data_IF_379437068616
#
_entry.id   IF_379437068616
#
_cell.length_a   1.000
_cell.length_b   1.000
_cell.length_c   1.000
_cell.angle_alpha   90.00
_cell.angle_beta   90.00
_cell.angle_gamma   90.00
#
_symmetry.space_group_name_H-M   'P 1'
#
loop_
_entity.id
_entity.type
_entity.pdbx_description
1 polymer ?
#
# COMPACT_ATOMS: atom_id res chain seq x y z
N UNK A 1 19.75 -28.97 22.49
CA UNK A 1 19.25 -30.43 21.72
C UNK A 1 19.75 -30.65 20.88
N UNK A 2 20.70 -31.80 20.29
CA UNK A 2 21.07 -31.90 18.98
C UNK A 2 20.37 -32.27 18.02
N UNK A 3 19.87 -32.22 17.15
CA UNK A 3 19.28 -32.07 15.62
C UNK A 3 19.27 -33.69 15.63
N UNK A 4 18.33 -34.28 15.09
CA UNK A 4 17.73 -35.38 14.58
C UNK A 4 18.66 -35.66 12.78
N UNK A 5 18.57 -36.80 12.45
CA UNK A 5 19.49 -36.96 11.23
C UNK A 5 18.51 -36.15 9.97
N UNK A 6 17.00 -36.28 10.01
CA UNK A 6 15.96 -36.04 9.55
C UNK A 6 15.98 -34.67 9.48
N UNK A 7 16.26 -33.64 10.60
CA UNK A 7 15.74 -32.73 10.97
C UNK A 7 16.81 -31.84 10.29
N UNK A 8 18.11 -32.21 10.43
CA UNK A 8 19.23 -31.55 9.64
C UNK A 8 19.18 -31.86 7.70
N UNK A 9 18.75 -32.62 7.87
CA UNK A 9 18.60 -33.23 6.14
C UNK A 9 17.70 -32.15 5.60
N UNK A 10 16.47 -31.87 6.52
CA UNK A 10 15.67 -31.04 5.66
C UNK A 10 16.13 -29.64 5.98
N UNK A 11 16.83 -29.39 6.75
CA UNK A 11 16.94 -27.78 6.97
C UNK A 11 18.21 -27.41 5.80
N UNK A 12 19.11 -28.39 5.60
CA UNK A 12 19.57 -28.38 4.64
C UNK A 12 19.46 -28.45 2.99
N UNK A 13 17.98 -29.35 2.80
CA UNK A 13 17.38 -28.80 1.69
C UNK A 13 16.85 -27.42 1.66
N UNK A 14 16.39 -26.81 2.38
CA UNK A 14 15.99 -25.82 2.58
C UNK A 14 16.98 -24.63 2.26
N UNK A 15 18.15 -25.18 3.05
CA UNK A 15 19.12 -24.15 2.44
C UNK A 15 19.45 -24.12 0.91
N UNK A 16 19.69 -25.15 0.60
CA UNK A 16 19.93 -25.74 -0.95
C UNK A 16 18.76 -24.69 -1.59
N UNK A 17 17.43 -25.08 -1.90
CA UNK A 17 16.66 -24.58 -2.28
C UNK A 17 16.64 -23.45 -2.96
N UNK A 18 17.22 -21.92 -1.63
CA UNK A 18 17.22 -20.58 -1.77
C UNK A 18 18.33 -20.44 -1.51
N UNK A 19 18.50 -19.16 -2.91
CA UNK A 19 19.75 -18.23 -2.91
C UNK A 19 19.85 -17.19 -1.59
N UNK A 20 21.02 -17.21 -1.05
CA UNK A 20 21.42 -16.39 -0.20
C UNK A 20 22.05 -15.52 -0.42
N UNK A 21 21.43 -13.95 0.53
CA UNK A 21 22.50 -12.92 0.51
C UNK A 21 22.84 -12.46 1.53
N UNK A 22 24.06 -12.08 1.65
CA UNK A 22 24.78 -10.98 2.56
C UNK A 22 24.19 -9.78 2.65
N UNK A 23 23.67 -8.80 3.83
CA UNK A 23 23.53 -7.27 3.95
C UNK A 23 23.94 -6.50 2.97
N UNK A 24 25.60 -6.81 2.45
CA UNK A 24 25.82 -5.73 1.70
C UNK A 24 25.68 -6.27 -0.31
N UNK A 25 25.16 -7.88 0.42
CA UNK A 25 25.08 -8.00 -1.32
C UNK A 25 23.36 -7.32 -1.32
N UNK A 26 22.93 -7.98 -0.39
CA UNK A 26 21.12 -7.26 -0.31
C UNK A 26 20.91 -5.71 -0.76
N UNK A 27 21.96 -4.91 -0.23
CA UNK A 27 21.67 -3.51 -0.22
C UNK A 27 21.91 -3.15 -1.47
N UNK A 28 22.70 -3.72 -2.38
CA UNK A 28 23.17 -3.65 -3.95
C UNK A 28 21.25 -4.14 -4.78
N UNK A 29 20.82 -5.03 -4.27
CA UNK A 29 19.75 -5.08 -4.96
C UNK A 29 18.36 -4.68 -4.51
N UNK A 30 18.43 -4.20 -3.52
CA UNK A 30 17.47 -3.30 -2.50
C UNK A 30 17.00 -2.00 -3.28
N UNK A 31 18.29 -0.92 -3.54
CA UNK A 31 18.36 -0.38 -4.25
C UNK A 31 18.15 -0.09 -6.16
N UNK A 32 18.71 -1.19 -6.66
CA UNK A 32 18.08 -1.09 -7.86
C UNK A 32 17.31 -1.24 -8.33
N UNK A 33 16.82 -0.90 -9.53
CA UNK A 33 15.47 -0.86 -10.00
C UNK A 33 14.55 -2.46 -10.40
N UNK A 34 13.19 -2.26 -10.13
CA UNK A 34 12.65 -3.65 -10.51
C UNK A 34 13.13 -4.08 -12.40
N UNK A 35 12.90 -2.93 -12.82
CA UNK A 35 13.49 -3.02 -14.06
C UNK A 35 14.83 -2.58 -14.69
N UNK A 36 15.12 -3.55 -15.00
CA UNK A 36 16.73 -3.65 -15.50
C UNK A 36 17.27 -2.84 -16.93
N UNK A 37 15.96 -2.27 -17.34
CA UNK A 37 16.26 -1.79 -18.27
C UNK A 37 16.69 0.05 -17.65
N UNK A 38 16.42 0.20 -16.32
CA UNK A 38 16.52 1.40 -15.61
C UNK A 38 18.33 1.04 -14.78
N UNK A 39 19.16 1.80 -15.02
CA UNK A 39 19.85 2.03 -14.27
C UNK A 39 20.49 3.19 -13.19
N UNK A 40 21.18 3.03 -12.21
CA UNK A 40 21.02 4.08 -10.93
C UNK A 40 19.91 3.49 -9.42
N UNK A 41 20.36 4.01 -8.04
CA UNK A 41 19.26 4.26 -7.45
C UNK A 41 18.52 4.87 -7.19
N UNK A 42 17.36 4.68 -6.96
CA UNK A 42 16.45 5.33 -7.00
C UNK A 42 15.96 5.39 -5.62
N UNK A 43 15.84 4.62 -4.78
CA UNK A 43 15.73 4.56 -3.08
C UNK A 43 16.16 5.10 -2.60
N UNK A 44 15.99 6.71 -1.62
CA UNK A 44 17.10 7.28 -1.08
C UNK A 44 17.08 6.79 0.25
N UNK A 45 16.52 5.92 0.80
CA UNK A 45 16.41 5.42 2.47
C UNK A 45 17.29 4.42 2.71
N UNK A 46 18.06 5.32 3.91
CA UNK A 46 19.72 4.81 3.98
C UNK A 46 19.46 3.68 4.80
N UNK A 47 20.82 3.15 4.61
CA UNK A 47 21.32 1.36 5.35
C UNK A 47 21.05 1.56 6.83
N UNK A 48 21.21 2.49 7.53
CA UNK A 48 20.43 2.26 9.05
C UNK A 48 18.95 2.25 9.29
N UNK A 49 17.95 2.62 7.98
CA UNK A 49 16.69 2.84 7.96
C UNK A 49 16.61 1.14 7.76
N UNK A 50 17.21 1.02 6.74
CA UNK A 50 16.55 -0.38 6.43
C UNK A 50 17.50 -2.11 7.34
N UNK A 51 17.94 -1.32 8.08
CA UNK A 51 18.40 -2.14 9.06
C UNK A 51 17.65 -2.46 10.60
N UNK A 52 17.19 -0.46 10.63
CA UNK A 52 15.87 -1.12 11.57
C UNK A 52 14.88 -1.60 11.09
N UNK A 53 14.51 -2.03 9.74
CA UNK A 53 13.22 -2.15 8.99
C UNK A 53 13.39 -3.65 9.57
N UNK A 54 14.69 -4.50 9.16
CA UNK A 54 14.96 -5.76 8.98
C UNK A 54 15.06 -6.38 10.84
N UNK A 55 15.70 -5.54 11.47
CA UNK A 55 15.45 -5.52 13.22
C UNK A 55 13.92 -5.65 13.64
N UNK A 56 13.51 -4.66 13.22
CA UNK A 56 11.79 -4.74 13.58
C UNK A 56 10.94 -5.94 13.31
N UNK A 57 11.03 -6.22 11.89
CA UNK A 57 10.93 -7.54 11.40
C UNK A 57 11.26 -8.97 12.04
N UNK A 58 12.31 -8.64 12.21
CA UNK A 58 13.21 -10.24 13.09
C UNK A 58 12.68 -10.55 14.34
N UNK A 59 12.68 -9.55 15.21
CA UNK A 59 12.06 -9.01 16.28
C UNK A 59 10.39 -9.35 16.69
N UNK A 60 9.78 -8.39 15.84
CA UNK A 60 8.54 -9.01 15.54
C UNK A 60 7.93 -10.17 15.61
N UNK A 61 8.45 -10.81 14.37
CA UNK A 61 8.54 -12.30 14.27
C UNK A 61 8.93 -12.98 15.52
N UNK A 62 9.85 -13.50 16.01
CA UNK A 62 9.95 -13.93 17.37
C UNK A 62 9.51 -13.70 18.04
N UNK A 63 8.34 -12.63 18.29
CA UNK A 63 7.52 -12.32 19.33
C UNK A 63 6.30 -12.71 18.69
N UNK A 64 5.87 -13.31 17.63
CA UNK A 64 4.53 -13.68 17.05
C UNK A 64 3.81 -12.77 16.97
N UNK A 65 4.15 -11.44 16.26
CA UNK A 65 3.05 -10.33 16.36
C UNK A 65 1.89 -10.17 15.19
N UNK A 66 2.14 -11.27 14.49
CA UNK A 66 2.01 -11.67 13.21
C UNK A 66 0.95 -12.87 13.17
N UNK A 67 0.70 -13.88 14.22
CA UNK A 67 0.03 -14.97 14.34
C UNK A 67 -1.28 -14.69 14.94
N UNK A 68 -2.07 -15.19 14.57
CA UNK A 68 -3.73 -15.16 15.98
C UNK A 68 -3.65 -16.08 16.49
N UNK A 69 -3.83 -15.20 17.72
CA UNK A 69 -3.67 -16.08 18.97
C UNK A 69 -5.54 -15.63 19.21
N UNK A 70 -5.64 -16.63 20.11
CA UNK A 70 -7.23 -16.76 20.76
C UNK A 70 -8.02 -15.58 21.43
N UNK A 71 -6.11 -14.86 21.78
CA UNK A 71 -6.71 -13.58 22.73
C UNK A 71 -6.81 -12.29 21.71
N UNK A 72 -7.03 -12.28 20.66
CA UNK A 72 -6.74 -10.76 20.18
C UNK A 72 -8.25 -10.77 19.20
N UNK A 73 -8.47 -9.33 19.73
CA UNK A 73 -9.92 -9.08 19.11
C UNK A 73 -9.85 -8.03 18.03
N UNK A 74 -8.98 -8.70 16.68
CA UNK A 74 -8.91 -8.02 15.83
C UNK A 74 -9.83 -8.97 14.54
N UNK A 75 -11.07 -7.92 14.02
CA UNK A 75 -11.73 -8.21 13.24
C UNK A 75 -11.60 -8.57 12.15
N UNK A 76 -12.31 -9.77 11.33
CA UNK A 76 -11.75 -10.08 10.30
C UNK A 76 -11.43 -9.46 9.06
N UNK A 77 -11.69 -8.29 8.62
CA UNK A 77 -11.40 -6.88 8.08
C UNK A 77 -10.07 -6.29 8.00
N UNK A 78 -9.50 -6.34 9.79
CA UNK A 78 -8.57 -5.25 10.09
C UNK A 78 -7.48 -6.44 9.92
N UNK A 79 -8.00 -7.97 10.19
CA UNK A 79 -6.63 -9.07 10.08
C UNK A 79 -6.39 -9.17 8.72
N UNK A 80 -7.70 -9.05 7.32
CA UNK A 80 -6.93 -9.32 6.24
C UNK A 80 -6.15 -7.65 5.68
N UNK A 81 -6.59 -6.79 6.22
CA UNK A 81 -5.55 -5.16 6.22
C UNK A 81 -4.20 -5.84 6.72
N UNK A 82 -4.31 -6.43 7.96
CA UNK A 82 -2.74 -6.67 8.13
C UNK A 82 -1.84 -7.47 7.07
N UNK A 83 -2.61 -8.52 7.00
CA UNK A 83 -2.11 -9.36 5.50
C UNK A 83 -1.57 -8.45 4.74
N UNK A 84 -2.06 -7.65 4.16
CA UNK A 84 -2.09 -6.69 2.89
C UNK A 84 -0.45 -5.54 3.46
N UNK A 85 -0.32 -4.84 4.68
CA UNK A 85 0.16 -3.73 5.39
C UNK A 85 1.08 -3.83 6.16
N UNK A 86 1.04 -5.17 6.70
CA UNK A 86 1.74 -5.53 8.05
C UNK A 86 1.21 -5.60 9.28
N UNK A 87 2.30 -5.87 10.46
CA UNK A 87 1.13 -6.20 11.89
C UNK A 87 2.28 -4.91 12.41
N UNK A 88 1.72 -3.89 12.62
CA UNK A 88 2.89 -3.05 13.84
C UNK A 88 2.09 -3.13 15.70
N UNK A 89 3.26 -3.46 16.48
CA UNK A 89 2.63 -3.58 17.85
C UNK A 89 3.68 -2.84 18.67
N UNK A 90 3.36 -2.30 20.19
CA UNK A 90 4.01 -2.08 21.06
C UNK A 90 4.32 -2.67 21.62
N UNK A 91 5.64 -3.23 21.70
CA UNK A 91 6.53 -4.84 22.67
C UNK A 91 7.42 -3.80 22.88
N UNK A 92 7.65 -4.99 24.48
CA UNK A 92 8.98 -4.70 25.24
C UNK A 92 9.47 -6.14 25.65
N UNK A 93 10.79 -5.86 24.85
CA UNK A 93 11.93 -7.49 24.38
C UNK A 93 13.18 -7.24 25.49
N UNK A 94 14.08 -8.20 25.64
CA UNK A 94 15.09 -8.07 25.77
C UNK A 94 16.33 -8.35 24.64
N UNK A 95 17.03 -8.15 24.54
CA UNK A 95 18.49 -8.40 23.73
C UNK A 95 20.04 -8.61 24.72
N UNK A 96 20.25 -10.05 24.73
CA UNK A 96 21.63 -9.99 25.53
C UNK A 96 21.44 -10.12 27.64
N UNK A 97 22.28 -10.54 28.11
CA UNK A 97 21.58 -10.33 29.64
C UNK A 97 22.04 -9.10 30.20
N UNK A 98 22.35 -7.93 29.39
CA UNK A 98 23.08 -6.97 30.26
C UNK A 98 21.65 -6.05 29.90
N UNK A 99 21.07 -5.95 29.23
CA UNK A 99 19.65 -5.12 28.98
C UNK A 99 18.55 -5.28 29.61
N UNK A 100 18.95 -4.97 30.97
CA UNK A 100 17.69 -6.13 32.43
C UNK A 100 16.47 -4.95 32.10
N UNK A 101 16.53 -3.74 31.36
CA UNK A 101 15.54 -2.99 31.76
C UNK A 101 14.32 -2.81 30.72
N UNK A 102 14.37 -3.60 29.90
CA UNK A 102 13.96 -4.31 28.48
C UNK A 102 13.94 -2.86 26.83
N UNK A 103 13.74 -3.53 25.91
CA UNK A 103 13.37 -2.02 24.92
C UNK A 103 12.19 -2.01 24.68
N UNK A 104 11.22 -1.04 24.85
CA UNK A 104 10.03 -0.93 24.38
C UNK A 104 10.29 0.02 22.93
N UNK A 105 9.50 -1.03 21.82
CA UNK A 105 9.43 -0.18 20.83
C UNK A 105 8.14 -0.50 20.01
N UNK A 106 7.74 0.17 19.11
CA UNK A 106 6.49 -0.14 17.73
C UNK A 106 7.56 -1.07 17.13
N UNK A 107 7.36 -2.51 17.27
CA UNK A 107 7.40 -3.26 16.04
C UNK A 107 6.76 -3.38 15.17
N UNK A 108 7.19 -3.44 13.91
CA UNK A 108 6.73 -4.06 12.40
C UNK A 108 6.95 -5.66 11.92
N UNK A 109 6.20 -6.33 12.03
CA UNK A 109 6.31 -7.49 11.00
C UNK A 109 5.57 -7.10 9.62
N UNK A 110 6.50 -7.14 8.55
CA UNK A 110 5.74 -6.61 7.00
C UNK A 110 5.77 -8.24 6.22
N UNK A 111 4.42 -8.16 5.26
CA UNK A 111 3.90 -9.19 4.45
C UNK A 111 5.05 -10.00 3.72
N UNK A 112 5.05 -11.58 3.72
CA UNK A 112 5.71 -12.37 3.22
C UNK A 112 5.06 -12.22 2.24
N UNK A 113 5.73 -13.12 1.07
CA UNK A 113 5.00 -13.36 -0.58
C UNK A 113 5.66 -14.59 -0.85
N UNK A 114 5.81 -15.65 0.18
CA UNK A 114 6.65 -16.98 -0.04
C UNK A 114 5.50 -17.81 -1.13
N UNK A 115 4.33 -17.22 -1.28
CA UNK A 115 3.66 -17.82 -1.95
C UNK A 115 3.58 -17.12 -3.94
N UNK A 116 4.31 -16.57 -4.13
CA UNK A 116 4.89 -15.91 -5.14
C UNK A 116 5.87 -17.29 -6.02
N UNK A 117 6.69 -17.97 -5.18
CA UNK A 117 7.69 -19.04 -5.47
C UNK A 117 7.36 -19.99 -5.81
N UNK A 118 7.50 -21.00 -6.78
CA UNK A 118 7.03 -22.21 -6.83
C UNK A 118 7.29 -23.24 -6.26
N UNK A 119 9.01 -23.33 -5.69
CA UNK A 119 8.94 -24.43 -4.95
C UNK A 119 8.41 -24.26 -3.47
N UNK A 120 8.04 -25.16 -2.67
CA UNK A 120 7.75 -24.81 -1.15
C UNK A 120 8.88 -24.74 -0.11
N UNK A 121 9.89 -25.11 -0.74
CA UNK A 121 11.16 -24.99 -0.28
C UNK A 121 11.67 -23.56 -0.01
N UNK A 122 11.36 -22.84 -0.91
CA UNK A 122 11.73 -21.13 -1.29
C UNK A 122 10.64 -20.90 -0.19
N UNK A 123 11.29 -19.55 0.84
CA UNK A 123 10.54 -18.96 2.09
C UNK A 123 11.18 -17.66 2.32
N UNK A 124 10.60 -17.11 2.65
CA UNK A 124 10.95 -15.55 3.34
C UNK A 124 11.81 -16.10 4.67
N UNK A 125 13.34 -16.29 4.53
CA UNK A 125 13.90 -16.32 6.18
C UNK A 125 14.96 -15.29 5.97
N UNK A 126 15.30 -15.31 7.33
CA UNK A 126 16.25 -14.10 7.71
C UNK A 126 16.96 -14.63 9.14
N UNK A 127 18.70 -14.79 8.81
CA UNK A 127 19.07 -14.80 10.04
C UNK A 127 19.53 -13.27 10.53
N UNK A 128 19.56 -13.59 11.77
CA UNK A 128 19.98 -12.46 12.33
C UNK A 128 20.91 -12.97 12.79
N UNK A 129 21.85 -11.95 13.43
CA UNK A 129 22.78 -11.93 15.05
C UNK A 129 22.11 -11.69 16.24
N UNK A 130 21.17 -11.09 16.01
CA UNK A 130 20.06 -11.54 17.08
C UNK A 130 19.56 -12.92 17.31
N UNK A 131 19.27 -13.71 16.68
CA UNK A 131 18.27 -14.82 16.96
C UNK A 131 19.35 -15.64 18.02
N UNK A 132 20.77 -15.38 18.44
CA UNK A 132 21.58 -15.81 19.65
C UNK A 132 20.65 -15.32 21.23
N UNK A 133 20.65 -14.19 21.39
CA UNK A 133 19.85 -13.40 21.88
C UNK A 133 18.32 -12.78 22.29
N UNK A 134 18.08 -13.58 21.47
CA UNK A 134 16.50 -13.72 21.47
C UNK A 134 15.93 -15.15 21.80
N UNK A 135 17.03 -16.24 21.82
CA UNK A 135 17.07 -17.62 21.88
C UNK A 135 16.48 -18.08 20.83
N UNK A 136 16.33 -17.91 19.59
CA UNK A 136 15.54 -18.51 18.72
C UNK A 136 16.38 -19.75 18.21
N UNK A 137 16.74 -21.06 19.05
CA UNK A 137 17.16 -22.21 18.63
C UNK A 137 17.76 -22.70 17.13
N UNK A 138 16.14 -22.61 16.41
CA UNK A 138 15.99 -22.99 15.15
C UNK A 138 16.48 -22.63 13.96
N UNK A 139 17.03 -20.97 14.34
CA UNK A 139 17.44 -20.47 13.69
C UNK A 139 19.50 -20.18 13.55
N UNK A 140 19.26 -19.99 15.02
CA UNK A 140 20.66 -20.25 15.13
C UNK A 140 21.44 -21.64 14.69
N UNK A 141 20.68 -22.84 14.95
CA UNK A 141 21.05 -23.81 13.98
C UNK A 141 21.06 -24.30 12.64
N UNK A 142 19.91 -23.28 12.28
CA UNK A 142 20.57 -23.25 10.29
C UNK A 142 21.44 -22.68 10.02
N UNK A 143 21.74 -21.19 10.82
CA UNK A 143 22.42 -20.46 10.48
C UNK A 143 24.48 -21.49 10.88
N UNK A 144 24.43 -22.41 11.55
CA UNK A 144 25.15 -23.14 11.54
C UNK A 144 25.76 -24.18 10.93
N UNK A 145 24.52 -24.73 10.40
CA UNK A 145 24.07 -25.77 8.80
C UNK A 145 24.60 -24.75 7.41
N UNK A 146 23.93 -23.41 7.40
CA UNK A 146 24.42 -22.83 6.39
C UNK A 146 26.19 -22.90 5.93
N UNK A 147 26.75 -22.10 7.22
CA UNK A 147 27.79 -21.78 6.94
C UNK A 147 28.94 -23.17 6.65
N UNK A 148 28.15 -24.22 7.49
CA UNK A 148 28.85 -25.57 6.87
C UNK A 148 29.00 -26.13 5.51
N UNK A 149 27.76 -25.80 4.72
CA UNK A 149 27.51 -25.99 3.39
C UNK A 149 28.34 -25.29 2.51
N UNK A 150 28.41 -24.03 2.51
CA UNK A 150 28.79 -22.66 2.00
C UNK A 150 30.28 -22.97 2.41
N UNK A 151 31.14 -23.30 3.18
CA UNK A 151 32.34 -23.67 3.57
C UNK A 151 32.86 -22.13 3.83
N UNK A 152 32.27 -21.22 4.28
CA UNK A 152 32.71 -20.15 4.64
C UNK A 152 32.95 -20.11 6.11
N UNK A 153 34.09 -19.66 6.84
CA UNK A 153 34.66 -19.82 8.15
C UNK A 153 34.36 -18.52 8.77
N UNK A 154 33.17 -17.75 8.53
CA UNK A 154 32.65 -16.51 8.60
C UNK A 154 32.47 -15.98 10.15
N UNK A 155 32.59 -16.99 11.48
CA UNK A 155 31.82 -17.28 12.87
C UNK A 155 31.22 -16.14 13.20
N UNK A 156 30.15 -16.54 12.58
CA UNK A 156 28.44 -15.77 12.58
C UNK A 156 28.51 -14.36 12.82
N UNK A 157 29.45 -13.63 12.51
CA UNK A 157 30.13 -11.51 12.18
C UNK A 157 28.94 -11.48 10.91
N UNK A 158 28.39 -11.91 10.30
CA UNK A 158 27.02 -11.58 9.27
C UNK A 158 26.21 -10.70 10.04
N UNK A 159 25.83 -9.46 9.94
CA UNK A 159 24.84 -9.45 10.66
C UNK A 159 23.22 -9.74 10.17
N UNK A 160 22.91 -10.02 8.96
CA UNK A 160 21.81 -10.47 8.46
C UNK A 160 22.40 -11.36 7.12
N UNK A 161 21.42 -12.55 6.84
CA UNK A 161 21.54 -13.44 5.91
C UNK A 161 19.68 -13.74 5.51
N UNK A 162 19.48 -13.18 4.09
CA UNK A 162 18.81 -13.37 3.89
C UNK A 162 18.33 -14.33 2.66
N UNK A 163 17.68 -14.85 2.38
CA UNK A 163 16.80 -15.56 1.22
C UNK A 163 16.13 -14.22 0.13
N UNK A 164 15.99 -14.46 -1.01
CA UNK A 164 15.32 -14.18 -1.94
C UNK A 164 14.24 -14.01 -1.63
N UNK A 165 13.61 -14.32 -1.25
CA UNK A 165 12.10 -14.22 -0.84
C UNK A 165 12.13 -13.34 -0.07
N UNK A 166 12.66 -13.09 1.06
CA UNK A 166 12.39 -12.21 1.98
C UNK A 166 13.25 -10.46 1.55
N UNK A 167 14.04 -11.08 0.47
CA UNK A 167 14.88 -10.05 -0.12
C UNK A 167 13.42 -9.03 -0.93
N UNK A 168 13.20 -9.54 -1.61
CA UNK A 168 12.03 -9.43 -2.57
C UNK A 168 10.83 -8.56 -1.50
N UNK A 169 10.15 -8.69 -0.40
CA UNK A 169 9.51 -9.07 0.64
C UNK A 169 9.91 -7.53 1.13
N UNK A 170 11.48 -6.90 1.68
CA UNK A 170 11.93 -6.06 2.01
C UNK A 170 12.28 -4.76 1.18
N UNK A 171 11.96 -5.56 -0.28
CA UNK A 171 12.39 -3.99 -1.07
C UNK A 171 10.72 -3.49 -1.19
N UNK A 172 10.09 -4.60 -1.24
CA UNK A 172 8.21 -4.22 -1.30
C UNK A 172 7.94 -2.98 0.09
N UNK A 173 8.60 -3.72 1.26
CA UNK A 173 8.21 -2.64 2.26
C UNK A 173 9.34 -1.24 2.75
N UNK A 174 10.36 -1.21 1.93
CA UNK A 174 10.78 -0.24 1.79
C UNK A 174 10.13 0.82 0.76
N UNK A 175 10.01 0.51 -0.38
CA UNK A 175 9.10 0.87 -1.61
C UNK A 175 7.41 1.57 -0.79
N UNK A 176 6.88 0.80 0.22
CA UNK A 176 5.80 1.34 0.49
C UNK A 176 6.14 2.58 1.57
N UNK A 177 7.26 2.45 2.09
CA UNK A 177 7.56 3.45 3.17
C UNK A 177 8.22 4.61 2.47
N UNK A 178 8.90 4.48 1.32
CA UNK A 178 9.24 5.95 0.93
C UNK A 178 8.85 6.59 -0.26
N UNK A 179 8.04 5.72 -0.72
CA UNK A 179 6.39 6.28 -1.86
C UNK A 179 5.39 5.56 -1.17
N UNK A 180 5.05 5.96 0.18
CA UNK A 180 3.73 6.08 0.50
C UNK A 180 2.62 5.94 -0.41
N UNK A 181 1.98 5.07 -0.75
CA UNK A 181 0.37 5.59 -1.64
C UNK A 181 -0.06 6.26 -0.72
N UNK A 182 0.18 7.79 -1.36
CA UNK A 182 -1.00 9.14 -0.69
C UNK A 182 -2.14 8.95 -1.30
N UNK A 183 -3.20 8.80 -0.95
CA UNK A 183 -4.76 8.54 -1.25
C UNK A 183 -4.50 10.19 -2.04
N UNK A 184 -3.80 11.25 -2.01
CA UNK A 184 -4.17 12.47 -2.61
C UNK A 184 -2.54 12.81 -2.58
N UNK A 185 -2.31 13.26 -3.47
CA UNK A 185 -1.12 14.11 -4.11
C UNK A 185 -0.79 15.39 -3.65
N UNK A 186 -2.05 15.69 -4.52
CA UNK A 186 -2.01 17.44 -4.08
C UNK A 186 -2.07 17.86 -2.96
N UNK A 187 -0.74 19.36 -3.01
CA UNK A 187 -0.64 20.00 -1.59
C UNK A 187 -1.16 21.28 -2.03
N UNK A 188 -1.66 21.87 -0.73
CA UNK A 188 -1.87 23.41 -0.87
C UNK A 188 -0.61 24.04 -1.30
N UNK A 189 -0.41 25.02 -1.70
CA UNK A 189 -0.03 26.18 -2.56
C UNK A 189 0.90 26.38 -0.74
N UNK A 190 2.56 26.29 -1.29
CA UNK A 190 3.31 27.15 0.50
C UNK A 190 3.00 28.38 0.63
N UNK A 191 3.27 28.59 2.03
CA UNK A 191 3.24 29.93 2.56
C UNK A 191 4.74 31.02 1.60
N UNK A 192 5.23 30.31 1.59
CA UNK A 192 6.37 31.00 0.72
C UNK A 192 5.44 31.21 -1.02
N UNK A 193 5.01 30.27 -1.46
CA UNK A 193 4.84 30.30 -3.04
C UNK A 193 3.57 31.55 -3.14
N UNK A 194 2.55 31.72 -2.04
CA UNK A 194 1.72 33.04 -1.59
C UNK A 194 2.20 34.27 -1.74
N UNK A 195 3.13 33.84 -0.68
CA UNK A 195 3.39 34.97 -0.32
C UNK A 195 4.60 35.71 -1.62
N UNK A 196 5.16 34.87 -2.33
CA UNK A 196 5.79 35.60 -3.85
C UNK A 196 5.17 36.35 -4.62
N UNK A 197 3.73 35.65 -4.92
CA UNK A 197 2.55 36.05 -5.72
C UNK A 197 2.53 37.52 -5.19
N UNK A 198 2.74 37.92 -3.89
CA UNK A 198 1.96 39.00 -3.04
C UNK A 198 3.26 40.27 -3.37
N UNK A 199 4.47 39.54 -3.75
CA UNK A 199 5.58 40.80 -3.36
C UNK A 199 5.96 41.43 -4.78
N UNK A 200 5.07 41.27 -5.20
CA UNK A 200 4.71 42.70 -6.50
C UNK A 200 4.35 44.17 -6.18
N UNK A 201 4.68 45.00 -7.42
CA UNK A 201 5.05 46.19 -6.67
C UNK A 201 3.30 47.07 -7.46
N UNK A 202 3.16 47.52 -6.07
CA UNK A 202 1.21 47.68 -6.24
C UNK A 202 0.71 46.75 -6.31
N UNK A 203 0.79 45.50 -5.24
CA UNK A 203 0.60 44.34 -4.72
C UNK A 203 -1.40 44.77 -4.73
N UNK A 204 -1.22 45.84 -3.79
CA UNK A 204 -2.81 46.00 -3.23
C UNK A 204 -3.73 46.43 -4.12
N UNK A 205 -3.28 46.86 -5.28
CA UNK A 205 -4.19 46.97 -6.39
C UNK A 205 -4.61 45.65 -7.45
N UNK A 206 -3.55 44.95 -7.22
CA UNK A 206 -3.57 43.14 -7.69
C UNK A 206 -3.73 42.46 -6.85
N UNK A 207 -4.65 42.50 -5.39
CA UNK A 207 -5.07 41.59 -4.78
C UNK A 207 -6.19 40.88 -5.03
N UNK A 208 -7.36 41.62 -6.30
CA UNK A 208 -7.98 40.80 -6.57
C UNK A 208 -7.70 39.55 -7.44
N UNK A 209 -6.61 39.69 -8.45
CA UNK A 209 -6.51 39.04 -9.54
C UNK A 209 -5.61 37.90 -9.14
N UNK A 210 -4.32 38.51 -7.76
CA UNK A 210 -3.63 37.04 -7.20
C UNK A 210 -4.63 36.17 -6.46
N UNK A 211 -5.68 36.68 -5.96
CA UNK A 211 -6.42 35.76 -5.26
C UNK A 211 -7.10 35.16 -6.59
N UNK A 212 -7.37 35.22 -7.77
CA UNK A 212 -8.02 34.73 -8.70
C UNK A 212 -7.61 33.98 -9.17
N UNK A 213 -5.87 34.21 -9.36
CA UNK A 213 -4.96 33.56 -9.81
C UNK A 213 -4.83 32.16 -9.36
N UNK A 214 -4.29 32.06 -7.78
CA UNK A 214 -4.47 31.31 -6.77
C UNK A 214 -5.21 30.22 -6.72
N UNK A 215 -6.51 30.98 -6.77
CA UNK A 215 -7.90 30.16 -6.40
C UNK A 215 -8.49 29.67 -7.80
N UNK A 216 -7.97 29.93 -8.46
CA UNK A 216 -8.67 29.11 -9.97
C UNK A 216 -7.15 28.04 -10.17
N UNK A 217 -5.89 28.24 -10.20
CA UNK A 217 -5.04 27.10 -10.15
C UNK A 217 -5.48 26.00 -9.39
N UNK A 218 -5.93 26.84 -7.87
CA UNK A 218 -5.96 25.65 -6.69
C UNK A 218 -7.07 24.83 -7.37
N UNK A 219 -8.30 25.20 -7.56
CA UNK A 219 -9.88 24.23 -8.40
C UNK A 219 -9.17 23.55 -9.69
N UNK A 220 -8.29 23.68 -10.70
CA UNK A 220 -7.34 23.78 -11.57
C UNK A 220 -7.01 22.02 -11.08
N UNK A 221 -6.20 22.29 -10.06
CA UNK A 221 -5.65 21.05 -9.85
C UNK A 221 -6.35 20.00 -8.92
N UNK A 222 -7.47 20.34 -8.24
CA UNK A 222 -8.44 19.60 -7.85
C UNK A 222 -9.06 18.77 -8.73
N UNK A 223 -9.14 19.63 -9.81
CA UNK A 223 -10.30 18.85 -10.80
C UNK A 223 -9.75 17.93 -11.69
N UNK A 224 -8.31 17.91 -12.29
CA UNK A 224 -7.13 17.08 -12.33
C UNK A 224 -7.01 15.83 -11.64
N UNK A 225 -7.02 16.08 -10.58
CA UNK A 225 -7.02 14.70 -9.47
C UNK A 225 -8.14 13.79 -9.45
N UNK A 226 -9.70 14.95 -9.20
CA UNK A 226 -10.60 14.21 -9.35
C UNK A 226 -10.68 13.55 -10.88
N UNK A 227 -10.15 13.84 -11.73
CA UNK A 227 -10.34 13.21 -12.99
C UNK A 227 -9.54 11.98 -13.28
N UNK A 228 -8.31 12.21 -12.62
CA UNK A 228 -7.21 10.80 -12.03
C UNK A 228 -7.45 9.47 -11.54
N UNK A 229 -8.65 10.60 -10.73
CA UNK A 229 -9.06 9.27 -9.37
C UNK A 229 -9.81 8.31 -10.44
N UNK A 230 -11.15 9.30 -11.11
CA UNK A 230 -12.15 8.46 -12.07
C UNK A 230 -11.29 7.45 -12.83
N UNK A 231 -9.94 8.16 -13.47
CA UNK A 231 -10.00 7.17 -14.64
C UNK A 231 -9.26 5.26 -13.74
N UNK A 232 -8.63 5.98 -12.77
CA UNK A 232 -8.24 4.73 -11.47
C UNK A 232 -10.04 3.94 -11.34
N UNK A 233 -11.06 4.52 -11.06
CA UNK A 233 -12.10 3.78 -10.79
C UNK A 233 -12.74 3.16 -12.18
N UNK A 234 -12.31 3.59 -13.09
CA UNK A 234 -13.04 3.25 -14.78
C UNK A 234 -12.33 1.61 -15.13
N UNK A 235 -11.16 1.52 -14.77
CA UNK A 235 -10.40 0.25 -14.66
C UNK A 235 -11.03 -1.04 -13.48
N UNK A 236 -11.53 -0.31 -12.60
CA UNK A 236 -12.63 -1.49 -11.84
C UNK A 236 -13.90 -1.99 -11.96
N UNK A 237 -14.35 -0.68 -12.70
CA UNK A 237 -15.38 -0.58 -13.80
C UNK A 237 -15.87 -1.68 -14.89
N UNK A 238 -14.76 -0.90 -15.33
CA UNK A 238 -14.49 -2.07 -16.68
C UNK A 238 -14.43 -3.47 -16.51
N UNK A 239 -13.92 -4.20 -15.38
CA UNK A 239 -13.25 -5.61 -15.06
C UNK A 239 -14.99 -5.92 -14.27
N UNK A 240 -15.82 -4.93 -13.82
CA UNK A 240 -16.83 -5.62 -13.44
C UNK A 240 -18.04 -5.72 -14.99
N UNK A 241 -18.02 -4.99 -15.67
CA UNK A 241 -18.41 -4.45 -17.28
C UNK A 241 -18.35 -6.24 -17.42
N UNK A 242 -17.01 -6.40 -18.00
CA UNK A 242 -16.49 -7.46 -18.42
C UNK A 242 -17.29 -9.04 -18.21
N UNK A 243 -17.29 -9.11 -16.85
CA UNK A 243 -18.09 -10.40 -16.48
C UNK A 243 -19.96 -9.97 -16.33
N UNK A 244 -20.34 -9.14 -16.32
CA UNK A 244 -21.77 -9.00 -16.91
C UNK A 244 -21.59 -8.69 -17.89
N UNK A 245 -20.91 -8.40 -19.31
CA UNK A 245 -20.67 -8.75 -20.66
C UNK A 245 -20.89 -10.00 -20.76
N UNK A 246 -20.01 -10.89 -20.83
CA UNK A 246 -19.96 -12.12 -20.32
C UNK A 246 -20.78 -13.50 -20.41
N UNK A 247 -21.74 -12.64 -18.64
CA UNK A 247 -22.52 -13.34 -18.69
C UNK A 247 -24.18 -13.15 -19.98
N UNK A 248 -24.14 -11.83 -19.87
CA UNK A 248 -24.88 -11.16 -21.18
C UNK A 248 -24.93 -11.83 -23.02
N UNK A 249 -23.51 -12.06 -23.08
CA UNK A 249 -23.22 -12.77 -24.36
C UNK A 249 -23.11 -14.03 -24.66
N UNK A 250 -22.84 -14.70 -23.07
CA UNK A 250 -22.74 -16.10 -23.49
C UNK A 250 -23.86 -16.66 -22.96
N UNK A 251 -25.00 -16.10 -22.94
CA UNK A 251 -26.30 -16.17 -22.26
C UNK A 251 -26.92 -17.02 -23.78
N UNK A 252 -26.59 -16.52 -25.10
CA UNK A 252 -26.97 -16.79 -26.63
C UNK A 252 -26.49 -17.74 -26.74
N UNK A 253 -25.22 -18.68 -26.61
CA UNK A 253 -24.41 -19.28 -26.74
C UNK A 253 -24.18 -20.73 -25.72
N UNK A 254 -24.58 -20.25 -24.41
CA UNK A 254 -24.93 -21.70 -23.56
C UNK A 254 -26.24 -21.07 -22.64
N UNK A 255 -27.13 -20.95 -23.17
CA UNK A 255 -28.33 -20.74 -22.48
C UNK A 255 -28.54 -21.57 -20.85
N UNK A 256 -28.97 -22.77 -21.01
CA UNK A 256 -28.92 -23.46 -20.31
C UNK A 256 -27.73 -23.57 -19.11
N UNK A 257 -26.62 -23.34 -19.07
CA UNK A 257 -25.60 -22.76 -18.22
C UNK A 257 -25.14 -21.61 -17.42
N UNK A 258 -25.87 -20.85 -18.55
CA UNK A 258 -25.85 -19.44 -17.91
C UNK A 258 -27.07 -19.46 -17.09
N UNK A 259 -28.65 -19.90 -17.15
CA UNK A 259 -29.43 -19.91 -16.64
C UNK A 259 -28.92 -20.34 -15.18
N UNK A 260 -28.67 -21.53 -15.38
CA UNK A 260 -28.14 -22.38 -13.89
C UNK A 260 -27.73 -21.50 -13.14
N UNK A 261 -26.53 -20.81 -13.41
CA UNK A 261 -25.36 -19.94 -12.82
C UNK A 261 -26.68 -18.50 -12.24
N UNK A 262 -27.64 -17.84 -12.83
CA UNK A 262 -28.17 -17.00 -12.69
C UNK A 262 -29.25 -17.75 -11.55
N UNK A 263 -29.33 -18.99 -11.55
CA UNK A 263 -30.53 -19.51 -10.52
C UNK A 263 -29.78 -19.68 -8.96
N UNK A 264 -28.41 -20.03 -9.50
CA UNK A 264 -27.71 -20.85 -8.36
C UNK A 264 -27.10 -19.54 -7.22
N UNK A 265 -27.04 -18.77 -8.02
CA UNK A 265 -25.67 -17.70 -7.60
C UNK A 265 -27.22 -15.93 -7.39
N UNK A 266 -28.06 -16.22 -7.64
CA UNK A 266 -29.03 -15.33 -7.69
C UNK A 266 -28.73 -14.24 -7.14
N UNK A 267 -28.99 -14.28 -5.62
CA UNK A 267 -28.64 -13.46 -4.86
C UNK A 267 -27.02 -12.71 -4.72
N UNK A 268 -26.25 -13.16 -5.16
CA UNK A 268 -24.73 -12.64 -5.70
C UNK A 268 -24.71 -11.73 -6.61
N UNK A 269 -25.67 -12.53 -7.77
CA UNK A 269 -25.90 -11.38 -9.04
C UNK A 269 -26.60 -10.26 -8.71
N UNK A 270 -27.89 -10.39 -8.03
CA UNK A 270 -28.43 -8.99 -7.68
C UNK A 270 -27.70 -7.94 -6.60
N UNK A 271 -26.81 -8.66 -5.63
CA UNK A 271 -25.79 -7.91 -4.85
C UNK A 271 -24.34 -7.11 -6.23
N UNK A 272 -23.76 -7.94 -7.25
CA UNK A 272 -22.84 -7.54 -8.15
C UNK A 272 -23.70 -6.56 -8.83
N UNK A 273 -25.05 -6.55 -9.92
CA UNK A 273 -24.98 -5.50 -10.11
C UNK A 273 -25.81 -4.29 -9.56
N UNK A 274 -25.85 -4.67 -8.42
CA UNK A 274 -26.00 -3.17 -7.52
C UNK A 274 -24.77 -2.20 -7.20
N UNK A 275 -23.64 -2.97 -7.16
CA UNK A 275 -22.55 -2.49 -7.05
C UNK A 275 -22.24 -2.37 -8.32
N UNK A 276 -22.27 -2.60 -9.42
CA UNK A 276 -21.92 -2.02 -10.79
C UNK A 276 -22.56 -0.89 -10.93
N UNK A 277 -23.93 -0.75 -10.71
CA UNK A 277 -25.14 0.70 -11.19
C UNK A 277 -23.82 1.49 -10.09
N UNK A 278 -24.01 0.94 -8.85
CA UNK A 278 -22.80 2.20 -7.92
C UNK A 278 -21.69 2.73 -8.18
N UNK A 279 -21.23 1.62 -9.23
CA UNK A 279 -20.07 2.02 -9.59
C UNK A 279 -19.68 2.81 -11.03
N UNK A 280 -20.73 2.86 -11.35
CA UNK A 280 -21.27 3.74 -12.62
C UNK A 280 -21.12 5.16 -12.71
N UNK A 281 -21.69 5.30 -11.43
CA UNK A 281 -21.50 7.05 -11.29
C UNK A 281 -20.14 7.58 -10.81
N UNK A 282 -19.75 8.63 -11.58
CA UNK A 282 -18.71 9.27 -11.12
C UNK A 282 -18.27 9.88 -9.70
N UNK A 283 -17.18 9.96 -9.32
CA UNK A 283 -17.01 10.49 -7.89
C UNK A 283 -16.85 11.87 -8.25
N UNK A 284 -17.74 12.65 -7.48
CA UNK A 284 -17.67 14.38 -7.96
C UNK A 284 -17.60 14.87 -6.39
N UNK A 285 -16.73 15.36 -6.20
CA UNK A 285 -16.17 16.60 -5.50
C UNK A 285 -16.87 18.08 -5.72
N UNK A 286 -17.37 18.60 -5.21
CA UNK A 286 -17.78 20.01 -5.30
C UNK A 286 -17.79 21.16 -3.91
N UNK A 287 -16.87 22.35 -4.84
CA UNK A 287 -16.54 23.08 -4.32
C UNK A 287 -17.26 24.25 -4.85
N UNK A 288 -18.19 25.42 -4.49
CA UNK A 288 -18.42 26.45 -4.66
C UNK A 288 -17.34 27.64 -4.70
N UNK A 289 -16.50 27.55 -6.16
CA UNK A 289 -15.48 28.18 -6.96
C UNK A 289 -15.46 29.81 -6.86
N UNK A 290 -17.17 30.42 -7.15
CA UNK A 290 -17.53 31.26 -7.52
C UNK A 290 -17.84 32.00 -5.96
N UNK A 291 -18.23 31.71 -4.78
CA UNK A 291 -19.19 31.83 -3.66
C UNK A 291 -17.59 31.84 -2.73
N UNK A 292 -16.70 31.14 -2.91
CA UNK A 292 -14.91 31.34 -2.18
C UNK A 292 -14.78 32.26 -2.77
N UNK A 293 -14.35 32.34 -4.04
CA UNK A 293 -13.75 33.87 -4.25
C UNK A 293 -14.32 35.19 -3.85
N UNK A 294 -15.75 35.06 -4.06
CA UNK A 294 -16.05 36.35 -3.51
C UNK A 294 -16.31 36.78 -2.20
N UNK A 295 -16.29 35.52 -1.26
CA UNK A 295 -15.92 35.88 0.17
C UNK A 295 -14.71 36.87 0.31
N UNK A 296 -13.62 36.00 0.04
CA UNK A 296 -12.30 36.32 0.00
C UNK A 296 -11.99 37.64 -0.60
N UNK A 297 -12.55 38.03 -1.90
CA UNK A 297 -12.44 39.38 -2.26
C UNK A 297 -13.50 40.18 -1.43
N UNK A 298 -14.47 39.72 -1.31
CA UNK A 298 -15.11 41.02 -0.09
C UNK A 298 -14.84 41.04 1.31
N UNK A 299 -13.45 39.77 1.87
CA UNK A 299 -13.19 40.26 3.10
C UNK A 299 -11.79 41.13 2.91
N UNK A 300 -10.83 41.49 1.79
CA UNK A 300 -9.84 42.25 0.97
C UNK A 300 -10.13 43.27 0.37
N UNK A 301 -11.33 43.74 0.12
CA UNK A 301 -12.06 44.51 -0.75
C UNK A 301 -10.99 46.27 -0.02
N UNK A 302 -11.07 47.19 -1.11
CA UNK A 302 -9.88 48.21 -0.67
C UNK A 302 -10.51 49.21 0.08
N UNK A 303 -11.40 49.23 0.35
CA UNK A 303 -12.14 49.83 2.04
C UNK A 303 -11.95 49.38 3.23
N UNK A 304 -11.43 48.17 3.21
CA UNK A 304 -11.46 47.28 4.25
C UNK A 304 -10.05 47.08 4.68
N UNK A 305 -9.13 47.21 3.52
CA UNK A 305 -7.62 47.36 3.73
C UNK A 305 -7.32 48.78 4.00
N UNK A 306 -7.83 49.21 3.84
CA UNK A 306 -7.20 50.99 3.45
C UNK A 306 -6.17 51.23 4.45
N UNK A 307 -6.34 50.74 6.15
CA UNK A 307 -5.68 51.24 6.86
C UNK A 307 -4.67 49.99 7.47
N UNK A 308 -4.51 48.81 6.71
CA UNK A 308 -3.82 47.60 7.42
C UNK A 308 -2.48 47.70 6.63
N UNK A 309 -1.37 47.67 7.62
CA UNK A 309 0.25 47.44 7.25
C UNK A 309 0.53 46.32 6.11
N UNK A 310 1.33 46.73 5.33
CA UNK A 310 1.42 45.59 4.36
C UNK A 310 2.03 44.61 4.77
N UNK A 311 2.93 43.98 5.55
CA UNK A 311 2.95 43.03 5.94
C UNK A 311 2.54 42.10 6.38
N UNK A 312 1.34 43.31 7.48
CA UNK A 312 0.18 42.38 8.15
C UNK A 312 -0.78 42.02 7.17
N UNK A 313 -0.81 42.67 6.15
CA UNK A 313 -1.81 42.12 5.06
C UNK A 313 -1.39 40.86 4.51
N UNK A 314 -0.63 41.16 3.75
CA UNK A 314 0.54 40.14 2.74
C UNK A 314 0.07 38.99 3.98
N UNK A 315 0.47 38.55 5.16
CA UNK A 315 0.26 37.51 6.36
C UNK A 315 -1.31 37.21 6.07
N UNK A 316 -2.05 38.13 6.14
CA UNK A 316 -4.09 37.82 6.31
C UNK A 316 -4.00 36.87 5.84
N UNK A 317 -3.91 37.52 4.45
CA UNK A 317 -4.10 36.63 2.83
C UNK A 317 -3.58 35.52 2.73
N UNK A 318 -2.51 34.90 2.57
CA UNK A 318 -1.32 34.21 2.76
C UNK A 318 -2.13 33.15 3.65
N UNK A 319 -2.37 33.45 5.00
CA UNK A 319 -3.09 32.48 5.91
C UNK A 319 -4.45 32.16 5.94
N UNK A 320 -5.48 32.81 5.23
CA UNK A 320 -6.65 32.69 4.13
C UNK A 320 -6.56 32.24 3.18
N UNK A 321 -5.75 31.80 2.16
CA UNK A 321 -5.47 31.06 1.09
C UNK A 321 -4.93 29.49 1.76
N UNK A 322 -4.05 30.00 2.30
CA UNK A 322 -3.48 28.20 2.92
C UNK A 322 -4.23 27.62 3.70
N UNK A 323 -5.22 28.19 4.91
CA UNK A 323 -6.06 27.49 5.27
C UNK A 323 -7.22 26.91 4.29
N UNK A 324 -7.54 27.38 3.64
CA UNK A 324 -8.35 27.39 2.72
C UNK A 324 -8.32 26.11 1.96
N UNK A 325 -7.32 26.20 1.23
CA UNK A 325 -6.78 25.15 0.36
C UNK A 325 -6.50 23.91 1.33
N UNK A 326 -5.73 23.88 2.40
CA UNK A 326 -5.76 22.74 3.08
C UNK A 326 -6.68 21.89 3.95
N UNK A 327 -7.80 23.22 4.11
CA UNK A 327 -9.23 22.62 4.42
C UNK A 327 -9.76 21.73 3.87
N UNK A 328 -9.88 22.46 2.50
CA UNK A 328 -10.78 21.68 1.15
C UNK A 328 -9.93 20.26 0.43
N UNK A 329 -8.52 20.02 1.11
CA UNK A 329 -7.40 18.94 0.46
C UNK A 329 -7.98 18.01 1.56
N UNK A 330 -7.38 18.62 2.90
CA UNK A 330 -8.45 17.50 3.66
C UNK A 330 -9.55 16.80 4.21
N UNK A 331 -11.15 17.36 3.21
CA UNK A 331 -11.84 17.06 3.46
C UNK A 331 -12.21 16.05 1.72
N UNK A 332 -10.94 16.35 0.63
CA UNK A 332 -11.35 15.90 -0.20
C UNK A 332 -10.21 14.13 -0.31
N UNK A 333 -9.84 14.51 0.70
CA UNK A 333 -9.02 13.38 1.00
C UNK A 333 -9.54 12.35 2.31
N UNK A 334 -10.79 13.06 2.72
CA UNK A 334 -11.32 12.58 3.42
C UNK A 334 -13.08 11.55 2.67
N UNK A 335 -13.12 12.35 1.97
CA UNK A 335 -14.56 11.34 0.97
C UNK A 335 -13.65 10.54 -0.40
N UNK A 336 -12.28 10.97 -0.99
CA UNK A 336 -11.51 9.69 -1.02
C UNK A 336 -11.45 8.54 -0.78
N UNK A 337 -11.14 8.58 0.94
CA UNK A 337 -11.33 7.41 1.73
C UNK A 337 -12.59 6.68 1.83
N UNK A 338 -13.37 7.44 1.38
CA UNK A 338 -14.81 6.79 1.38
C UNK A 338 -14.87 5.97 0.21
N UNK A 339 -14.95 6.69 -0.73
CA UNK A 339 -14.73 5.68 -2.16
C UNK A 339 -13.82 4.85 -2.26
N UNK A 340 -12.56 5.20 -1.70
CA UNK A 340 -11.52 4.10 -1.98
C UNK A 340 -12.01 2.86 -1.04
N UNK A 341 -12.77 2.76 -0.13
CA UNK A 341 -13.13 1.51 0.97
C UNK A 341 -14.64 1.31 -0.15
N UNK A 342 -15.58 1.73 -0.97
CA UNK A 342 -16.28 1.20 -1.60
C UNK A 342 -16.02 0.35 -2.95
N UNK A 343 -14.92 1.26 -3.53
CA UNK A 343 -14.16 0.74 -4.96
C UNK A 343 -13.35 -1.02 -4.35
N UNK A 344 -12.86 -0.92 -2.82
CA UNK A 344 -12.26 -2.22 -2.18
C UNK A 344 -13.06 -3.27 -2.20
N UNK A 345 -14.56 -2.22 -1.83
CA UNK A 345 -15.78 -3.48 -1.49
C UNK A 345 -15.82 -4.05 -2.92
N UNK A 346 -16.47 -3.29 -3.80
CA UNK A 346 -16.62 -3.67 -5.50
C UNK A 346 -15.76 -4.51 -5.63
N UNK A 347 -14.44 -4.37 -5.66
CA UNK A 347 -13.27 -5.28 -6.36
C UNK A 347 -13.41 -6.97 -5.49
N UNK A 348 -12.91 -6.33 -3.96
CA UNK A 348 -13.67 -8.14 -3.34
C UNK A 348 -14.45 -8.81 -3.74
N UNK A 349 -15.95 -8.36 -3.44
CA UNK A 349 -17.10 -8.82 -4.14
C UNK A 349 -16.99 -9.44 -5.97
N UNK A 350 -16.41 -8.69 -6.87
CA UNK A 350 -15.98 -9.12 -7.87
C UNK A 350 -15.17 -10.44 -7.89
N UNK A 351 -14.27 -10.42 -7.50
CA UNK A 351 -13.62 -11.34 -7.16
C UNK A 351 -13.56 -12.59 -6.72
N UNK A 352 -14.59 -12.52 -5.78
CA UNK A 352 -15.55 -13.73 -4.71
C UNK A 352 -16.40 -13.96 -6.05
N UNK A 353 -17.64 -13.47 -6.74
CA UNK A 353 -18.40 -13.32 -7.36
C UNK A 353 -17.67 -14.48 -8.43
N UNK A 354 -17.00 -13.99 -9.11
CA UNK A 354 -16.12 -14.42 -10.29
C UNK A 354 -15.76 -15.89 -9.95
N UNK A 355 -15.07 -16.19 -8.83
CA UNK A 355 -14.23 -17.48 -8.28
C UNK A 355 -15.11 -18.34 -8.15
N UNK A 356 -16.88 -18.12 -7.48
CA UNK A 356 -17.98 -18.75 -7.40
C UNK A 356 -18.25 -19.08 -8.86
N UNK A 357 -17.91 -18.26 -9.51
CA UNK A 357 -18.80 -19.00 -11.40
C UNK A 357 -17.45 -19.92 -12.03
N UNK A 358 -16.37 -19.49 -12.00
CA UNK A 358 -15.26 -20.14 -12.48
C UNK A 358 -15.10 -21.94 -12.02
N UNK A 359 -15.36 -21.78 -10.62
CA UNK A 359 -15.13 -22.74 -9.45
C UNK A 359 -16.66 -23.91 -9.88
N UNK A 360 -17.69 -23.59 -10.30
CA UNK A 360 -19.06 -23.91 -10.91
C UNK A 360 -18.82 -24.29 -12.27
N UNK A 361 -18.40 -23.67 -13.20
CA UNK A 361 -18.04 -23.69 -14.56
C UNK A 361 -17.11 -25.33 -14.25
N UNK A 362 -16.02 -25.12 -13.69
CA UNK A 362 -15.27 -26.34 -13.72
C UNK A 362 -15.79 -27.57 -13.21
N UNK A 363 -16.60 -27.12 -11.59
CA UNK A 363 -17.33 -28.33 -11.28
C UNK A 363 -18.24 -29.22 -12.47
N UNK A 364 -18.85 -28.48 -13.05
CA UNK A 364 -19.75 -29.00 -13.80
C UNK A 364 -19.78 -29.62 -15.47
N UNK A 365 -18.25 -29.59 -15.72
CA UNK A 365 -17.65 -29.93 -16.83
C UNK A 365 -17.83 -29.79 -18.11
N UNK A 366 -17.93 -27.66 -17.74
CA UNK A 366 -18.21 -27.15 -19.12
C UNK A 366 -17.53 -27.08 -19.75
N UNK A 367 -17.78 -26.35 -21.31
CA UNK A 367 -17.23 -26.65 -22.36
C UNK A 367 -15.40 -25.80 -21.97
N UNK A 368 -14.47 -26.54 -22.67
CA UNK A 368 -13.06 -25.45 -22.07
C UNK A 368 -12.97 -24.52 -22.71
N UNK A 369 -14.04 -24.06 -24.07
CA UNK A 369 -13.92 -22.62 -24.64
C UNK A 369 -14.62 -21.83 -23.64
N UNK A 370 -15.48 -21.95 -23.45
CA UNK A 370 -16.53 -21.14 -22.00
C UNK A 370 -15.37 -20.96 -20.52
N UNK A 371 -14.90 -21.91 -20.27
CA UNK A 371 -14.10 -22.01 -19.46
C UNK A 371 -12.73 -21.11 -19.27
N UNK A 372 -12.00 -21.38 -20.40
CA UNK A 372 -11.22 -20.55 -21.14
C UNK A 372 -11.44 -18.57 -21.14
N UNK A 373 -12.90 -18.27 -21.68
CA UNK A 373 -13.31 -17.41 -22.17
C UNK A 373 -13.35 -16.48 -20.58
N UNK A 374 -13.86 -17.57 -19.33
CA UNK A 374 -13.91 -16.81 -18.65
C UNK A 374 -12.64 -16.60 -17.96
N UNK A 375 -12.04 -17.22 -18.00
CA UNK A 375 -10.94 -17.13 -17.21
C UNK A 375 -9.51 -15.63 -17.71
N UNK A 376 -9.91 -15.83 -19.03
CA UNK A 376 -9.22 -14.38 -20.10
C UNK A 376 -9.91 -13.00 -19.45
N UNK A 377 -11.55 -12.79 -18.87
CA UNK A 377 -11.47 -11.63 -18.47
C UNK A 377 -11.50 -11.37 -16.80
N UNK A 378 -10.67 -12.30 -16.05
CA UNK A 378 -10.59 -11.89 -14.49
C UNK A 378 -9.62 -11.11 -14.72
#
# INVERSE_FOLDING_TARGET
>A
MSLTKEERQHIENIIRANKWYTYEEAENILKSHWDTSKDGEYLTTKRRQIQKIIKSDVIGTYLEINKKTKNLSVSDDDWNLKKIYGWSKKETYYLGEENKNGITETLHVFPKYDNLFQNNLEKSIVLSSFDEDLGDIDKVQMREIYEKIVNDRGRGKTPYLMTEPYLFALKHEIERREYPTKRLYLLPNTPKEIISELDQTNFRNNIPKIIDKLYTSFFSNVNEEIKTYNRAKSVEKNRCTDINNFLLNWKEIYPEIIKKIEQKFSKDLERFKDLLNKIDHPFIYHIDKNNEKAKLLKKYSPQKIKNVDNSVLRNKIKNSVYSFEKYNLEKLEIELSKEDKFILEVAQYRHTFSNKILEYLKKENCDSILIVAFENIL
#
